data_IF_286190283492
#
_entry.id   IF_286190283492
#
_cell.length_a   1.000
_cell.length_b   1.000
_cell.length_c   1.000
_cell.angle_alpha   90.00
_cell.angle_beta   90.00
_cell.angle_gamma   90.00
#
_symmetry.space_group_name_H-M   'P 1'
#
loop_
_entity.id
_entity.type
_entity.pdbx_description
1 polymer ?
#
# COMPACT_ATOMS: atom_id res chain seq x y z
N UNK A 1 11.14 -15.09 16.65
CA UNK A 1 12.17 -13.80 16.80
C UNK A 1 10.73 -12.84 16.35
N UNK A 2 10.93 -11.61 16.72
CA UNK A 2 10.40 -10.69 16.70
C UNK A 2 10.31 -10.24 15.00
N UNK A 3 9.36 -10.13 14.66
CA UNK A 3 9.03 -9.45 13.12
C UNK A 3 7.77 -8.83 12.23
N UNK A 4 8.04 -8.50 11.31
CA UNK A 4 7.01 -7.38 10.76
C UNK A 4 7.58 -7.72 9.23
N UNK A 5 6.33 -7.42 8.62
CA UNK A 5 6.69 -7.37 7.25
C UNK A 5 5.82 -6.03 6.58
N UNK A 6 5.99 -5.37 5.89
CA UNK A 6 5.72 -4.27 5.21
C UNK A 6 5.73 -5.04 3.30
N UNK A 7 4.80 -4.88 2.70
CA UNK A 7 4.28 -4.78 1.50
C UNK A 7 3.67 -3.55 0.69
N UNK A 8 3.75 -3.45 -0.56
CA UNK A 8 2.58 -2.18 -1.40
C UNK A 8 2.64 -2.87 -2.61
N UNK A 9 1.48 -2.53 -3.28
CA UNK A 9 1.90 -2.04 -5.20
C UNK A 9 1.30 -3.75 -5.66
N UNK A 10 0.85 -4.52 -5.03
CA UNK A 10 0.42 -6.14 -5.49
C UNK A 10 -0.22 -5.54 -7.08
N UNK A 11 -1.72 -4.68 -7.02
CA UNK A 11 -1.98 -4.88 -7.91
C UNK A 11 -2.56 -6.05 -8.45
N UNK A 12 -3.29 -6.92 -7.48
CA UNK A 12 -4.28 -8.05 -7.84
C UNK A 12 -5.12 -7.84 -8.59
N UNK A 13 -4.98 -8.44 -10.01
CA UNK A 13 -6.01 -9.00 -10.76
C UNK A 13 -6.54 -10.25 -11.68
N UNK A 14 -6.95 -10.69 -11.66
CA UNK A 14 -7.72 -11.56 -12.36
C UNK A 14 -6.84 -12.22 -13.77
N UNK A 15 -6.45 -10.71 -14.34
CA UNK A 15 -5.48 -10.84 -15.61
C UNK A 15 -3.91 -11.46 -15.17
N UNK A 16 -3.60 -11.48 -13.99
CA UNK A 16 -2.19 -11.70 -13.19
C UNK A 16 -2.31 -12.54 -12.08
N UNK A 17 -2.57 -13.90 -12.83
CA UNK A 17 -3.09 -14.98 -11.49
C UNK A 17 -1.22 -15.57 -10.56
N UNK A 18 -0.05 -15.19 -11.77
CA UNK A 18 1.44 -15.11 -11.40
C UNK A 18 1.17 -14.53 -9.86
N UNK A 19 0.81 -12.93 -9.82
CA UNK A 19 0.83 -12.27 -8.61
C UNK A 19 0.52 -12.78 -7.72
N UNK A 20 -0.58 -13.45 -8.31
CA UNK A 20 -1.81 -13.66 -6.91
C UNK A 20 -0.35 -14.83 -6.31
N UNK A 21 -0.26 -16.35 -7.30
CA UNK A 21 0.33 -17.12 -6.77
C UNK A 21 1.85 -16.30 -5.67
N UNK A 22 2.34 -16.16 -6.42
CA UNK A 22 3.35 -15.12 -5.91
C UNK A 22 3.24 -14.46 -4.26
N UNK A 23 2.12 -14.03 -4.45
CA UNK A 23 1.76 -13.69 -2.67
C UNK A 23 1.17 -14.64 -1.99
N UNK A 24 0.59 -15.46 -2.73
CA UNK A 24 -0.02 -16.85 -1.47
C UNK A 24 1.61 -17.43 -1.35
N UNK A 25 2.92 -17.62 -1.83
CA UNK A 25 3.68 -18.32 -1.13
C UNK A 25 4.61 -17.58 -1.00
N UNK A 26 4.65 -16.03 -0.55
CA UNK A 26 5.10 -15.21 0.20
C UNK A 26 4.43 -15.16 1.89
N UNK A 27 2.92 -15.45 1.19
CA UNK A 27 2.29 -15.76 2.87
C UNK A 27 3.01 -17.15 3.61
N UNK A 28 2.64 -18.16 2.93
CA UNK A 28 3.32 -19.28 3.17
C UNK A 28 4.07 -19.60 3.81
N UNK A 29 5.65 -19.27 3.19
CA UNK A 29 6.58 -19.45 3.46
C UNK A 29 7.36 -18.06 4.17
N UNK A 30 6.72 -17.05 4.74
CA UNK A 30 7.58 -15.97 5.20
C UNK A 30 6.30 -15.51 6.49
N UNK A 31 5.28 -15.76 6.28
CA UNK A 31 4.28 -15.20 6.98
C UNK A 31 3.95 -16.25 7.84
N UNK A 32 3.26 -17.48 7.38
CA UNK A 32 2.65 -18.34 8.36
C UNK A 32 3.19 -19.23 8.99
N UNK A 33 4.27 -19.60 8.02
CA UNK A 33 5.43 -20.75 8.92
C UNK A 33 6.77 -20.06 9.75
N UNK A 34 6.70 -18.79 9.68
CA UNK A 34 7.79 -18.04 10.88
C UNK A 34 6.68 -17.21 12.30
N UNK A 35 7.34 -16.89 13.21
CA UNK A 35 6.91 -15.83 14.06
C UNK A 35 7.15 -14.38 13.81
N UNK A 36 5.84 -14.47 13.29
CA UNK A 36 5.43 -12.66 12.83
C UNK A 36 4.50 -12.44 13.51
N UNK A 37 5.01 -10.99 13.98
CA UNK A 37 3.86 -9.68 14.94
C UNK A 37 2.79 -9.41 13.78
N UNK A 38 3.49 -8.68 12.93
CA UNK A 38 2.94 -7.97 11.96
C UNK A 38 2.91 -7.97 9.97
N UNK A 39 1.55 -8.04 9.19
CA UNK A 39 2.06 -7.77 8.14
C UNK A 39 1.22 -6.23 8.04
N UNK A 40 1.82 -5.52 7.14
CA UNK A 40 1.29 -3.90 7.16
C UNK A 40 1.36 -4.21 5.28
N UNK A 41 0.27 -3.75 4.69
CA UNK A 41 -0.11 -3.66 3.26
C UNK A 41 -0.36 -2.20 2.56
N UNK A 42 0.60 -1.36 2.83
CA UNK A 42 0.51 0.08 1.96
C UNK A 42 -0.16 0.35 1.34
N UNK A 43 -1.33 -0.25 0.81
CA UNK A 43 -2.27 0.27 -0.09
C UNK A 43 -1.84 0.09 -1.45
N UNK A 44 -2.87 -0.15 -2.52
CA UNK A 44 -2.61 -0.45 -4.07
C UNK A 44 -2.78 -1.86 -3.96
N UNK A 45 -3.34 -2.54 -3.54
CA UNK A 45 -2.88 -4.34 -2.84
C UNK A 45 -4.22 -4.73 -3.94
N UNK A 46 -5.18 -4.18 -4.71
CA UNK A 46 -5.99 -4.48 -5.48
C UNK A 46 -5.67 -3.77 -6.96
N UNK A 47 -5.99 -4.25 -7.98
CA UNK A 47 -5.34 -3.15 -8.92
C UNK A 47 -6.61 -2.45 -8.93
N UNK A 48 -7.98 -2.56 -9.01
CA UNK A 48 -9.23 -1.72 -8.88
C UNK A 48 -10.19 -2.65 -8.01
N UNK A 49 -10.40 -1.30 -7.09
CA UNK A 49 -11.54 -2.24 -5.99
C UNK A 49 -12.82 -0.67 -6.13
N UNK A 50 -14.16 -1.21 -5.94
CA UNK A 50 -15.37 -0.52 -6.79
C UNK A 50 -16.27 -0.69 -5.31
N UNK A 51 -16.03 -1.28 -4.35
CA UNK A 51 -17.38 -1.54 -3.15
C UNK A 51 -17.07 -2.98 -2.66
N UNK A 52 -17.31 -3.24 -1.41
CA UNK A 52 -17.51 -4.16 -0.87
C UNK A 52 -18.35 -5.07 -1.02
N UNK A 53 -19.84 -4.48 -1.63
CA UNK A 53 -20.18 -5.35 -2.02
C UNK A 53 -20.71 -6.13 -3.20
N UNK A 54 -19.06 -5.72 -3.95
CA UNK A 54 -18.82 -6.37 -4.96
C UNK A 54 -17.38 -7.39 -4.67
N UNK A 55 -17.14 -8.92 -4.62
CA UNK A 55 -16.18 -9.71 -4.13
C UNK A 55 -16.27 -10.45 -5.39
N UNK A 56 -14.66 -10.67 -5.96
CA UNK A 56 -14.63 -11.72 -7.31
C UNK A 56 -13.97 -12.69 -6.50
N UNK A 57 -13.93 -14.14 -7.03
CA UNK A 57 -13.07 -15.14 -6.36
C UNK A 57 -12.09 -14.36 -5.94
N UNK A 58 -11.43 -14.27 -6.74
CA UNK A 58 -9.95 -13.42 -5.85
C UNK A 58 -10.10 -13.04 -4.96
N UNK A 59 -10.69 -11.96 -4.90
CA UNK A 59 -10.53 -11.31 -3.53
C UNK A 59 -11.73 -12.01 -2.56
N UNK A 60 -12.37 -12.86 -2.88
CA UNK A 60 -12.71 -14.13 -1.43
C UNK A 60 -11.53 -14.67 -1.48
N UNK A 61 -10.68 -15.45 -2.66
CA UNK A 61 -9.59 -16.21 -1.54
C UNK A 61 -8.55 -15.35 -1.27
N UNK A 62 -8.10 -14.11 -1.75
CA UNK A 62 -7.27 -13.27 -0.70
C UNK A 62 -7.50 -13.29 0.88
N UNK A 63 -9.11 -13.09 0.68
CA UNK A 63 -9.76 -12.46 2.16
C UNK A 63 -9.18 -14.22 3.15
N UNK A 64 -9.99 -15.22 2.70
CA UNK A 64 -9.39 -16.04 2.92
C UNK A 64 -8.06 -16.71 3.90
N UNK A 65 -7.35 -15.87 2.85
CA UNK A 65 -5.36 -16.48 2.84
C UNK A 65 -5.36 -15.23 4.23
N UNK A 66 -5.55 -14.06 4.14
CA UNK A 66 -5.02 -13.29 4.77
C UNK A 66 -6.05 -13.62 6.46
N UNK A 67 -7.04 -14.29 6.43
CA UNK A 67 -7.41 -14.97 7.39
C UNK A 67 -6.95 -15.80 8.27
N UNK A 68 -6.30 -16.87 7.57
CA UNK A 68 -5.37 -17.57 8.24
C UNK A 68 -4.03 -17.18 8.47
N UNK A 69 -3.18 -16.37 7.98
CA UNK A 69 -2.48 -15.45 8.29
C UNK A 69 -2.46 -14.84 9.75
N UNK A 70 -4.38 -14.05 10.20
CA UNK A 70 -4.21 -13.87 11.17
C UNK A 70 -4.48 -14.66 12.26
N UNK A 71 -5.22 -16.11 12.11
CA UNK A 71 -5.50 -17.70 12.75
C UNK A 71 -4.48 -17.86 12.85
N UNK A 72 -2.82 -17.72 12.37
CA UNK A 72 -1.49 -18.23 13.01
C UNK A 72 -1.07 -17.32 13.69
N UNK A 73 -1.57 -15.77 14.06
CA UNK A 73 -1.16 -15.20 15.34
C UNK A 73 -0.66 -14.10 14.82
N UNK A 74 -0.09 -13.72 13.33
CA UNK A 74 0.36 -12.35 12.84
C UNK A 74 -1.04 -11.51 12.86
N UNK A 75 -0.91 -10.33 13.10
CA UNK A 75 -1.50 -9.24 12.79
C UNK A 75 -1.39 -8.65 11.41
N UNK A 76 -3.06 -8.09 10.83
CA UNK A 76 -2.91 -7.81 9.96
C UNK A 76 -3.30 -6.78 9.41
N UNK A 77 -2.27 -5.22 8.77
CA UNK A 77 -2.99 -3.91 8.73
C UNK A 77 -3.24 -3.56 7.66
N UNK A 78 -4.17 -2.57 7.24
CA UNK A 78 -4.28 -2.33 5.80
C UNK A 78 -4.27 -0.59 5.80
N UNK A 79 -3.52 -0.19 4.98
CA UNK A 79 -3.50 1.44 4.44
C UNK A 79 -3.88 0.97 3.70
N UNK A 80 -4.76 2.31 2.72
CA UNK A 80 -5.64 2.53 1.71
C UNK A 80 -4.92 3.04 0.57
N UNK A 81 -4.60 2.83 -0.66
CA UNK A 81 -3.52 3.18 -1.78
C UNK A 81 -4.81 3.62 -2.73
N UNK A 82 -4.31 4.35 -4.06
CA UNK A 82 -4.76 5.09 -4.82
C UNK A 82 -6.28 4.41 -5.75
N UNK A 83 -5.82 2.95 -5.56
CA UNK A 83 -6.34 2.15 -6.28
C UNK A 83 -7.73 1.60 -5.47
N UNK A 84 -7.70 1.34 -4.18
CA UNK A 84 -8.45 0.83 -3.21
C UNK A 84 -9.14 1.18 -2.05
N UNK A 85 -9.06 3.22 -2.16
CA UNK A 85 -9.42 3.72 -1.04
C UNK A 85 -10.71 3.96 -0.80
N UNK A 86 -11.39 3.26 -1.51
CA UNK A 86 -12.98 2.82 -1.30
C UNK A 86 -13.30 1.56 -0.92
N UNK A 87 -12.06 0.67 -0.65
CA UNK A 87 -12.54 -0.40 0.66
C UNK A 87 -12.64 -0.03 1.61
N UNK A 88 -13.59 -1.00 2.53
CA UNK A 88 -14.72 -0.32 4.03
C UNK A 88 -14.18 -2.01 4.94
N UNK A 89 -15.06 -1.68 5.87
CA UNK A 89 -14.97 -2.79 7.10
C UNK A 89 -15.59 -3.85 6.78
N UNK A 90 -16.40 -4.05 5.59
CA UNK A 90 -16.99 -5.20 5.38
C UNK A 90 -15.73 -6.69 4.34
N UNK A 91 -15.06 -5.56 3.57
CA UNK A 91 -13.87 -6.30 3.50
C UNK A 91 -12.62 -6.45 4.67
N UNK A 92 -12.42 -5.70 4.96
CA UNK A 92 -11.27 -5.79 5.94
C UNK A 92 -11.82 -7.36 6.84
N UNK A 93 -12.85 -7.04 7.53
CA UNK A 93 -13.31 -7.94 8.26
C UNK A 93 -13.39 -9.22 7.47
N UNK A 94 -13.50 -9.55 6.70
CA UNK A 94 -13.46 -10.52 5.52
C UNK A 94 -12.43 -11.51 5.98
N UNK A 95 -11.38 -10.44 5.77
CA UNK A 95 -9.55 -11.11 5.82
C UNK A 95 -9.15 -10.23 6.95
N UNK A 96 -9.93 -10.42 8.01
CA UNK A 96 -8.89 -10.15 9.64
C UNK A 96 -7.72 -8.95 9.33
N UNK A 97 -8.38 -7.97 8.44
CA UNK A 97 -7.34 -6.83 8.53
C UNK A 97 -7.88 -5.71 9.27
N UNK A 98 -7.38 -5.27 10.06
CA UNK A 98 -7.09 -3.64 10.54
C UNK A 98 -7.44 -2.66 9.58
N UNK A 99 -8.09 -2.00 8.96
CA UNK A 99 -7.91 -0.59 8.84
C UNK A 99 -6.98 0.35 9.64
N UNK A 100 -6.32 0.66 8.75
CA UNK A 100 -5.56 2.04 9.41
C UNK A 100 -5.64 3.56 9.01
N UNK A 101 -5.59 4.37 9.44
CA UNK A 101 -5.51 6.14 8.78
C UNK A 101 -4.28 5.51 7.68
N UNK A 102 -4.51 6.95 6.92
CA UNK A 102 -4.00 7.38 5.39
C UNK A 102 -2.33 7.43 5.73
N UNK A 103 -1.92 7.63 7.05
CA UNK A 103 -0.77 7.97 7.75
C UNK A 103 -0.97 7.68 8.97
N UNK A 104 0.05 6.91 9.85
CA UNK A 104 0.32 6.37 11.22
C UNK A 104 1.52 6.79 11.71
N UNK A 105 1.93 6.79 12.76
CA UNK A 105 3.14 6.39 13.65
C UNK A 105 3.01 5.34 14.08
N UNK A 106 3.92 4.28 13.70
CA UNK A 106 3.84 2.93 14.50
C UNK A 106 5.43 2.98 15.48
N UNK A 107 4.86 2.07 16.68
CA UNK A 107 6.34 1.67 17.35
C UNK A 107 6.85 0.12 16.60
N UNK A 108 7.92 0.91 16.02
CA UNK A 108 8.86 -0.77 15.19
C UNK A 108 10.00 -0.74 15.72
N UNK A 109 9.20 -1.53 16.83
CA UNK A 109 10.63 -1.95 17.78
C UNK A 109 11.73 -1.80 18.39
N UNK A 110 10.72 -0.34 19.40
CA UNK A 110 11.29 1.27 20.04
C UNK A 110 11.37 2.30 18.88
N UNK A 111 11.67 2.17 17.54
CA UNK A 111 11.38 3.24 16.64
C UNK A 111 10.08 3.86 16.07
N UNK A 112 10.19 5.11 16.50
CA UNK A 112 8.77 5.50 15.91
C UNK A 112 9.12 6.12 14.68
N UNK A 113 8.15 5.45 13.35
CA UNK A 113 8.08 5.40 12.25
C UNK A 113 6.83 5.65 11.56
N UNK A 114 6.45 6.47 10.82
CA UNK A 114 5.58 6.46 10.15
C UNK A 114 5.65 5.76 9.01
N UNK A 115 4.27 5.07 8.47
CA UNK A 115 3.62 4.35 7.53
C UNK A 115 2.26 5.01 6.70
N UNK A 116 2.69 4.78 5.43
CA UNK A 116 1.48 5.72 4.49
C UNK A 116 1.33 5.10 2.81
N UNK A 117 0.76 5.08 2.28
CA UNK A 117 0.97 4.89 0.76
C UNK A 117 2.19 5.77 -0.10
N UNK A 118 1.86 6.93 -0.01
CA UNK A 118 2.87 7.76 0.08
C UNK A 118 2.39 8.41 -1.33
N UNK A 119 1.54 8.51 -2.03
CA UNK A 119 0.43 9.03 -3.32
C UNK A 119 0.13 10.56 -2.98
N UNK A 120 0.40 11.13 -1.60
CA UNK A 120 0.19 12.63 -1.05
C UNK A 120 1.51 12.91 -1.04
N UNK A 121 2.61 12.90 -1.48
CA UNK A 121 3.98 13.43 -1.53
C UNK A 121 3.79 13.46 -3.07
N UNK A 122 3.67 13.12 -4.49
CA UNK A 122 3.61 13.26 -5.26
C UNK A 122 3.10 14.73 -6.07
N UNK A 123 3.40 15.93 -5.42
CA UNK A 123 3.18 17.04 -5.45
C UNK A 123 3.54 17.95 -6.40
N UNK A 124 4.03 17.05 -7.20
CA UNK A 124 4.21 17.50 -9.06
C UNK A 124 3.16 17.13 -10.09
N UNK A 125 2.60 16.40 -9.50
CA UNK A 125 1.11 15.62 -10.16
C UNK A 125 -0.07 16.39 -9.89
N UNK A 126 -0.35 17.85 -10.16
CA UNK A 126 -1.38 18.64 -9.95
C UNK A 126 -2.74 17.99 -9.97
N UNK A 127 -2.90 17.33 -11.25
CA UNK A 127 -3.61 16.92 -11.75
C UNK A 127 -4.46 15.36 -10.68
N UNK A 128 -3.47 14.41 -10.58
CA UNK A 128 -3.38 13.13 -9.40
C UNK A 128 -4.30 14.22 -8.18
N UNK A 129 -3.59 15.20 -7.70
CA UNK A 129 -4.07 15.71 -6.17
C UNK A 129 -5.21 16.21 -6.22
N UNK A 130 -5.14 16.66 -7.26
CA UNK A 130 -6.94 17.61 -7.33
C UNK A 130 -7.38 16.15 -7.17
N UNK A 131 -7.45 14.78 -8.38
CA UNK A 131 -8.34 14.22 -8.16
C UNK A 131 -8.58 13.53 -6.62
N UNK A 132 -7.21 13.59 -6.19
CA UNK A 132 -7.14 12.84 -4.56
C UNK A 132 -7.97 13.79 -3.52
N UNK A 133 -7.55 15.16 -3.11
CA UNK A 133 -8.46 15.64 -2.71
C UNK A 133 -10.20 15.72 -2.82
N UNK A 134 -10.27 15.25 -4.15
CA UNK A 134 -11.95 15.09 -4.12
C UNK A 134 -12.08 13.66 -3.90
N UNK A 135 -11.47 12.11 -4.16
CA UNK A 135 -11.77 10.82 -3.80
C UNK A 135 -11.96 10.82 -2.78
N UNK A 136 -11.04 11.16 -1.92
CA UNK A 136 -10.26 11.12 -0.14
C UNK A 136 -11.53 11.88 0.58
N UNK A 137 -12.11 12.98 0.04
CA UNK A 137 -13.06 13.57 0.36
C UNK A 137 -13.97 13.29 1.35
N UNK A 138 -14.73 13.34 2.45
CA UNK A 138 -16.02 12.57 3.24
C UNK A 138 -16.91 12.57 2.54
N UNK A 139 -17.22 13.09 1.57
CA UNK A 139 -18.99 13.00 0.58
C UNK A 139 -18.86 11.87 -0.41
N UNK A 140 -17.48 12.16 -0.93
CA UNK A 140 -17.71 11.31 -2.46
C UNK A 140 -17.21 9.74 -2.58
N UNK A 141 -16.46 9.24 -1.84
CA UNK A 141 -17.02 7.84 -1.02
C UNK A 141 -18.21 7.23 -0.79
N UNK A 142 -18.97 8.12 -0.14
CA UNK A 142 -20.30 8.34 -0.09
C UNK A 142 -20.82 7.94 -1.11
N UNK A 143 -20.75 8.95 -1.66
CA UNK A 143 -21.67 8.94 -3.72
C UNK A 143 -21.72 7.74 -4.26
N UNK A 144 -19.84 7.59 -4.15
CA UNK A 144 -19.34 6.50 -4.95
C UNK A 144 -20.18 5.27 -4.91
N UNK A 145 -20.34 4.77 -3.63
CA UNK A 145 -20.52 3.56 -3.05
C UNK A 145 -22.35 3.70 -2.49
N UNK A 146 -22.61 4.84 -2.77
CA UNK A 146 -24.24 4.56 -3.34
C UNK A 146 -24.87 4.65 -4.91
N UNK A 147 -24.07 4.28 -5.46
CA UNK A 147 -24.53 4.46 -6.95
C UNK A 147 -24.12 2.87 -7.66
N UNK A 148 -25.29 2.50 -8.05
CA UNK A 148 -25.54 0.74 -8.82
C UNK A 148 -23.72 0.45 -9.09
N UNK A 149 -23.81 -1.02 -8.95
CA UNK A 149 -22.39 -1.59 -9.00
C UNK A 149 -21.94 -1.24 -10.92
N UNK A 150 -22.85 -1.10 -11.87
CA UNK A 150 -22.47 -1.08 -13.26
C UNK A 150 -21.59 0.20 -13.63
N UNK A 151 -21.83 1.26 -12.66
CA UNK A 151 -21.81 2.87 -13.25
C UNK A 151 -20.47 3.03 -12.31
N UNK A 152 -20.29 1.81 -10.96
CA UNK A 152 -18.76 2.52 -10.39
C UNK A 152 -17.53 1.26 -11.10
N UNK A 153 -18.25 0.07 -11.56
CA UNK A 153 -17.28 0.11 -12.71
C UNK A 153 -16.69 0.57 -14.07
N UNK A 154 -17.82 1.71 -14.68
CA UNK A 154 -17.23 2.08 -15.81
C UNK A 154 -16.64 3.40 -15.19
N UNK A 155 -16.43 3.74 -14.23
CA UNK A 155 -16.23 4.72 -13.28
C UNK A 155 -14.45 4.73 -13.21
N UNK A 156 -14.49 3.49 -12.54
CA UNK A 156 -13.02 3.25 -12.44
C UNK A 156 -12.65 2.77 -13.60
N UNK A 157 -12.97 2.17 -14.63
CA UNK A 157 -12.30 1.58 -15.92
C UNK A 157 -12.24 2.97 -16.72
N UNK A 158 -12.55 3.55 -16.69
CA UNK A 158 -12.34 5.10 -17.15
C UNK A 158 -11.63 6.15 -16.50
N UNK A 159 -11.53 5.90 -14.97
CA UNK A 159 -10.59 6.62 -14.47
C UNK A 159 -8.87 5.75 -14.82
N UNK A 160 -8.95 4.13 -14.50
CA UNK A 160 -7.82 4.03 -15.30
C UNK A 160 -7.12 4.21 -16.17
N UNK A 161 -8.16 3.89 -17.52
CA UNK A 161 -7.34 4.73 -19.26
C UNK A 161 -6.88 5.52 -18.95
N UNK A 162 -7.51 6.51 -18.20
CA UNK A 162 -6.96 8.47 -18.37
C UNK A 162 -5.72 8.26 -17.52
N UNK A 163 -5.79 7.57 -16.59
CA UNK A 163 -4.34 7.12 -15.60
C UNK A 163 -3.43 6.72 -16.36
N UNK A 164 -3.45 6.11 -17.42
CA UNK A 164 -2.78 5.21 -18.03
C UNK A 164 -2.14 6.13 -19.17
N UNK A 165 -3.20 7.05 -19.50
CA UNK A 165 -2.58 8.05 -20.92
C UNK A 165 -1.88 9.00 -20.07
N UNK A 166 -2.72 9.23 -19.16
CA UNK A 166 -1.67 10.74 -18.17
C UNK A 166 -0.04 10.07 -18.06
N UNK A 167 -0.14 9.13 -17.52
CA UNK A 167 0.88 8.41 -17.46
C UNK A 167 2.07 8.17 -18.47
N UNK A 168 1.85 7.55 -19.18
CA UNK A 168 2.61 7.39 -20.61
C UNK A 168 3.23 8.83 -21.29
N UNK A 169 2.35 9.80 -20.83
CA UNK A 169 3.41 11.50 -21.17
C UNK A 169 3.89 11.91 -20.33
N UNK A 170 4.18 11.62 -19.01
CA UNK A 170 4.59 12.83 -18.26
C UNK A 170 6.19 12.12 -17.83
N UNK A 171 7.40 13.28 -17.70
CA UNK A 171 8.52 12.98 -17.20
C UNK A 171 8.19 12.18 -15.76
N UNK A 172 9.39 10.44 -15.64
CA UNK A 172 9.25 10.24 -14.28
C UNK A 172 9.29 10.51 -13.42
N UNK A 173 10.12 11.86 -13.06
CA UNK A 173 10.29 12.83 -11.74
C UNK A 173 9.02 13.47 -11.51
N UNK A 174 7.96 13.56 -12.31
CA UNK A 174 6.62 14.07 -11.97
C UNK A 174 5.35 13.36 -10.98
N UNK A 175 5.88 11.99 -11.74
CA UNK A 175 5.58 11.08 -10.66
C UNK A 175 6.00 10.35 -9.56
N UNK A 176 7.46 10.86 -9.11
CA UNK A 176 7.79 10.59 -7.92
C UNK A 176 7.31 11.61 -6.81
N UNK A 177 7.71 11.59 -5.51
CA UNK A 177 7.66 11.71 -4.36
C UNK A 177 8.36 13.26 -4.92
N UNK A 178 8.00 14.75 -3.88
CA UNK A 178 8.65 15.54 -3.53
C UNK A 178 9.73 15.53 -2.68
N UNK A 179 10.64 16.33 -2.83
CA UNK A 179 11.49 16.02 -1.27
C UNK A 179 11.22 17.16 -0.09
N UNK A 180 10.55 18.21 -0.40
CA UNK A 180 10.25 18.81 -0.08
C UNK A 180 8.64 18.03 1.06
N UNK A 181 7.89 17.84 0.14
CA UNK A 181 7.22 17.21 0.74
C UNK A 181 7.23 15.79 1.74
N UNK A 182 8.18 15.23 1.32
CA UNK A 182 8.92 14.28 2.34
C UNK A 182 9.30 14.58 3.39
N UNK A 183 10.62 15.41 3.50
CA UNK A 183 10.92 16.54 4.88
C UNK A 183 9.49 17.07 5.69
N UNK A 184 8.38 17.62 4.95
CA UNK A 184 7.27 18.09 6.18
C UNK A 184 6.51 16.60 6.29
N UNK A 185 6.87 15.74 5.78
CA UNK A 185 5.96 14.28 6.25
C UNK A 185 6.67 13.64 7.70
N UNK A 186 7.82 13.77 7.80
CA UNK A 186 8.87 13.77 8.65
C UNK A 186 8.74 15.02 9.50
N UNK A 187 8.54 16.07 9.74
CA UNK A 187 8.15 17.08 10.70
C UNK A 187 6.82 17.36 11.09
N UNK A 188 5.84 16.86 10.42
CA UNK A 188 4.48 16.78 11.12
C UNK A 188 4.46 15.56 11.69
N UNK A 189 4.81 14.63 11.54
CA UNK A 189 4.74 13.05 12.54
C UNK A 189 5.94 12.93 13.56
N UNK A 190 7.19 14.32 13.69
CA UNK A 190 8.06 14.02 14.19
C UNK A 190 9.02 12.96 14.86
N UNK A 191 8.81 12.46 13.32
CA UNK A 191 9.81 10.98 13.26
C UNK A 191 11.66 11.15 12.28
N UNK A 192 11.86 10.17 12.48
CA UNK A 192 13.44 10.28 11.91
C UNK A 192 13.21 8.63 10.98
N UNK A 193 11.67 7.91 10.82
CA UNK A 193 12.29 6.70 10.30
C UNK A 193 10.08 7.00 9.34
N UNK A 194 10.67 6.73 8.17
CA UNK A 194 9.30 6.35 6.89
C UNK A 194 9.12 5.44 6.03
N UNK A 195 7.96 4.71 5.87
CA UNK A 195 8.16 3.48 4.86
C UNK A 195 6.65 3.38 3.96
N UNK A 196 7.15 3.82 3.11
CA UNK A 196 6.00 3.44 1.90
C UNK A 196 6.45 3.07 0.67
N UNK A 197 4.83 3.03 -0.07
CA UNK A 197 4.81 2.51 -1.60
C UNK A 197 4.88 3.71 -2.90
N UNK A 198 3.80 3.47 -3.83
CA UNK A 198 3.34 4.19 -4.57
C UNK A 198 4.16 4.19 -5.67
N UNK A 199 5.60 4.33 -5.60
CA UNK A 199 6.83 5.20 -6.35
C UNK A 199 7.49 3.70 -7.23
N UNK A 200 7.04 2.80 -6.86
CA UNK A 200 7.58 0.74 -7.91
C UNK A 200 8.98 1.70 -7.76
N UNK A 201 9.70 1.96 -6.99
CA UNK A 201 10.97 2.97 -7.16
C UNK A 201 11.47 2.00 -5.51
N UNK A 202 11.55 0.58 -5.29
CA UNK A 202 12.20 0.11 -4.40
C UNK A 202 14.02 0.66 -3.93
N UNK A 203 13.46 1.60 -2.77
CA UNK A 203 15.14 1.99 -2.22
C UNK A 203 15.28 2.26 -0.94
N UNK A 204 16.22 2.81 -0.27
CA UNK A 204 16.37 3.40 1.03
C UNK A 204 17.14 4.44 0.80
N UNK A 205 16.43 5.88 0.98
CA UNK A 205 16.75 6.98 1.09
C UNK A 205 17.28 7.66 2.62
N UNK A 206 18.81 8.45 2.67
CA UNK A 206 18.47 9.25 3.58
C UNK A 206 18.86 11.09 3.75
N UNK A 207 18.22 11.54 4.38
CA UNK A 207 18.40 13.06 4.61
C UNK A 207 19.10 13.62 5.45
N UNK A 208 19.68 14.52 5.91
CA UNK A 208 20.45 14.83 7.01
C UNK A 208 19.23 16.75 6.90
N UNK A 209 18.77 16.45 8.05
CA UNK A 209 18.06 17.59 8.32
C UNK A 209 18.34 18.43 10.07
N UNK A 210 18.62 19.08 10.45
CA UNK A 210 19.35 19.85 11.66
C UNK A 210 19.85 18.88 12.06
N UNK A 211 21.50 18.43 11.76
CA UNK A 211 21.97 17.31 12.07
C UNK A 211 21.30 15.75 12.42
N UNK A 212 19.97 15.56 12.39
CA UNK A 212 19.53 14.62 12.13
C UNK A 212 19.08 13.65 10.90
N UNK A 213 19.89 12.11 10.77
CA UNK A 213 19.28 11.68 9.55
C UNK A 213 17.95 10.70 10.04
N UNK A 214 17.22 11.25 8.64
CA UNK A 214 15.94 10.96 8.59
C UNK A 214 16.49 9.43 7.21
N UNK A 215 15.65 8.78 7.52
CA UNK A 215 15.52 7.69 6.64
C UNK A 215 13.95 7.41 5.95
N UNK A 216 14.40 7.17 5.17
CA UNK A 216 12.96 6.98 3.96
C UNK A 216 13.00 5.48 3.04
N UNK A 217 12.36 4.54 3.49
CA UNK A 217 12.22 3.15 2.88
C UNK A 217 11.25 2.94 1.58
N UNK A 218 11.39 2.93 0.81
CA UNK A 218 10.36 2.86 -0.64
C UNK A 218 9.82 1.39 -0.79
N UNK A 219 9.03 0.68 -0.65
CA UNK A 219 9.01 -0.14 -1.03
C UNK A 219 8.24 -0.24 -2.84
N UNK A 220 8.94 -1.95 -3.25
CA UNK A 220 9.05 -1.89 -4.24
C UNK A 220 6.90 -2.57 -5.13
N UNK A 221 7.00 -2.87 -5.82
CA UNK A 221 5.50 -3.43 -6.63
C UNK A 221 6.22 -4.94 -7.34
N UNK A 222 4.75 -5.55 -6.99
CA UNK A 222 4.68 -7.02 -7.73
C UNK A 222 4.67 -7.50 -9.22
N UNK A 223 4.74 -6.72 -10.00
CA UNK A 223 4.76 -6.69 -11.34
C UNK A 223 5.85 -8.06 -11.87
N UNK A 224 7.13 -7.79 -11.90
CA UNK A 224 7.69 -8.44 -11.84
C UNK A 224 8.74 -9.39 -11.26
N UNK A 225 8.53 -9.25 -9.60
CA UNK A 225 9.11 -9.67 -8.55
C UNK A 225 8.35 -9.46 -7.46
N UNK A 226 8.38 -10.13 -6.20
CA UNK A 226 8.27 -9.71 -5.05
C UNK A 226 8.61 -8.88 -4.32
N UNK A 227 8.06 -7.49 -3.69
CA UNK A 227 8.91 -6.93 -2.93
C UNK A 227 8.08 -6.46 -1.62
N UNK A 228 9.39 -6.82 -0.67
CA UNK A 228 8.83 -6.26 1.01
C UNK A 228 9.78 -5.99 1.58
N UNK A 229 9.65 -5.35 2.87
CA UNK A 229 10.06 -4.97 4.02
C UNK A 229 10.50 -5.44 4.87
N UNK A 230 11.53 -6.49 5.08
CA UNK A 230 11.41 -7.32 6.72
C UNK A 230 12.26 -6.72 7.78
N UNK A 231 11.01 -6.32 9.15
CA UNK A 231 11.99 -5.54 9.73
C UNK A 231 12.17 -5.98 11.32
N UNK A 232 12.98 -6.18 11.90
CA UNK A 232 13.10 -6.87 13.25
C UNK A 232 14.12 -5.53 14.33
N UNK A 233 14.00 -6.48 15.68
CA UNK A 233 14.71 -4.98 16.36
C UNK A 233 16.43 -4.95 16.15
N UNK A 234 16.76 -5.66 15.38
CA UNK A 234 18.31 -5.58 14.78
C UNK A 234 18.39 -4.69 13.99
N UNK A 235 17.45 -4.86 13.07
CA UNK A 235 17.35 -4.48 10.98
C UNK A 235 16.39 -4.30 10.37
N UNK A 236 16.34 -3.60 9.40
CA UNK A 236 15.35 -3.36 8.38
C UNK A 236 15.92 -4.19 7.21
N UNK A 237 15.58 -4.64 6.53
CA UNK A 237 15.98 -5.26 5.04
C UNK A 237 14.94 -5.47 4.27
N UNK A 238 15.07 -4.59 2.94
CA UNK A 238 14.27 -4.09 1.77
C UNK A 238 15.07 -5.25 1.06
N UNK A 239 14.06 -6.04 0.16
CA UNK A 239 13.90 -7.46 -0.60
C UNK A 239 13.48 -7.46 -1.84
N UNK A 240 13.72 -7.51 -2.97
CA UNK A 240 13.37 -7.82 -4.11
C UNK A 240 13.55 -9.28 -4.80
N UNK A 241 12.74 -10.04 -5.04
CA UNK A 241 12.89 -11.58 -5.82
C UNK A 241 12.28 -11.36 -6.99
N UNK A 242 12.83 -11.76 -7.67
CA UNK A 242 11.51 -11.68 -9.15
C UNK A 242 11.41 -13.09 -9.02
N UNK A 243 10.19 -12.92 -9.51
CA UNK A 243 9.40 -14.39 -9.59
C UNK A 243 9.97 -15.43 -10.61
N UNK A 244 9.48 -16.76 -10.21
CA UNK A 244 10.71 -17.88 -10.56
C UNK A 244 9.48 -18.57 -12.15
#
# INVERSE_FOLDING_TARGET
MKQSYFIADLHLTENRPDITAAFFDFLDNKIINDDVDALYILGDFFEVWVGDDYQTDLSKSVAARLSQVSESGTEVFFIHGNRDFIMREDYAKSASMTLLPEQVVIDLYGTPTVILHGDEMCTQDIEYQKFRKKSRGWWWPKLMLAMPLWYRKKIARNAREKSKQSQAGKALEILDVTEDAVLAMFEKHQVANMIHGHTHRPNVHHYNQNGKTLTRTVLGDWYEQGSYLRATPEKQKLVHTPFK
#
